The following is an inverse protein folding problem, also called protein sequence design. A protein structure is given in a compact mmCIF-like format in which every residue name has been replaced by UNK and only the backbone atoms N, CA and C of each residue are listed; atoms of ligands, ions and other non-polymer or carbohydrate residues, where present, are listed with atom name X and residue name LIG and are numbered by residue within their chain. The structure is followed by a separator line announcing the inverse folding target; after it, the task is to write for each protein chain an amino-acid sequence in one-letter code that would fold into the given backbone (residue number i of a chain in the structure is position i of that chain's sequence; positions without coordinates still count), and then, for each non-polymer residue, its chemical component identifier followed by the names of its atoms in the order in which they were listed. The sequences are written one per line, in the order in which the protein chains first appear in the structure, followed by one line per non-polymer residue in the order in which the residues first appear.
data_IF_770079787993
#
_entry.id   IF_770079787993
#
_cell.length_a   1.000
_cell.length_b   1.000
_cell.length_c   1.000
_cell.angle_alpha   90.00
_cell.angle_beta   90.00
_cell.angle_gamma   90.00
#
_symmetry.space_group_name_H-M   'P 1'
#
loop_
_entity.id
_entity.type
_entity.pdbx_description
1 polymer ?
#
# COMPACT_ATOMS: atom_id res chain seq x y z
N UNK A 1 68.20 28.42 -0.67
CA UNK A 1 68.43 29.13 -1.69
C UNK A 1 68.00 29.53 -2.55
N UNK A 2 67.42 30.33 -3.23
CA UNK A 2 67.41 31.63 -3.17
C UNK A 2 66.58 31.95 -4.49
N UNK A 3 65.17 33.14 -4.09
CA UNK A 3 64.54 33.80 -5.01
C UNK A 3 65.21 35.02 -5.39
N UNK A 4 64.54 36.00 -6.03
CA UNK A 4 64.73 36.81 -6.97
C UNK A 4 64.72 37.12 -8.18
N UNK A 5 64.42 37.84 -8.95
CA UNK A 5 63.60 39.11 -9.38
C UNK A 5 63.44 39.23 -11.25
N UNK A 6 61.69 39.58 -11.11
CA UNK A 6 61.55 41.27 -11.22
C UNK A 6 62.63 41.94 -12.65
N UNK A 7 62.01 42.95 -12.88
CA UNK A 7 60.84 43.55 -13.78
C UNK A 7 61.15 44.58 -14.77
N UNK A 8 60.13 44.90 -15.39
CA UNK A 8 59.94 46.48 -15.26
C UNK A 8 58.60 46.80 -16.13
N UNK A 9 57.48 47.40 -15.61
CA UNK A 9 56.14 47.89 -16.19
C UNK A 9 56.79 49.37 -16.10
N UNK A 10 56.28 50.75 -16.48
CA UNK A 10 54.69 50.76 -16.68
C UNK A 10 54.05 51.84 -17.46
N UNK A 11 53.00 52.47 -17.74
CA UNK A 11 52.32 53.26 -17.02
C UNK A 11 50.93 53.38 -17.59
N UNK A 12 49.66 54.13 -16.97
CA UNK A 12 49.61 55.09 -15.82
C UNK A 12 47.83 54.55 -15.39
N UNK A 13 47.55 54.90 -13.83
CA UNK A 13 46.33 54.99 -13.50
C UNK A 13 45.56 56.09 -13.89
N UNK A 14 44.56 56.73 -13.02
CA UNK A 14 43.73 55.90 -11.63
C UNK A 14 42.22 56.30 -11.94
N UNK A 15 41.45 55.47 -11.08
CA UNK A 15 40.67 55.71 -10.31
C UNK A 15 39.24 56.03 -10.14
N UNK A 16 37.93 54.95 -9.37
CA UNK A 16 36.91 55.27 -8.76
C UNK A 16 35.83 56.81 -9.04
N UNK A 17 34.68 56.50 -9.18
CA UNK A 17 33.64 56.57 -7.91
C UNK A 17 32.41 56.10 -8.17
N UNK A 18 31.33 56.12 -7.36
CA UNK A 18 29.60 55.37 -7.41
C UNK A 18 28.56 55.50 -8.50
N UNK A 19 27.55 55.15 -8.37
CA UNK A 19 26.67 55.15 -9.05
C UNK A 19 25.62 55.94 -9.76
N UNK A 20 24.34 55.81 -10.65
CA UNK A 20 23.42 55.95 -10.03
C UNK A 20 22.25 55.18 -10.44
N UNK A 21 20.63 55.34 -9.87
CA UNK A 21 19.76 54.92 -10.25
C UNK A 21 18.65 55.88 -11.06
N UNK A 22 17.93 54.89 -11.99
CA UNK A 22 16.62 55.59 -12.60
C UNK A 22 15.23 54.77 -12.96
N UNK A 23 14.76 55.36 -12.47
CA UNK A 23 12.92 54.30 -12.07
C UNK A 23 12.14 55.31 -13.57
N UNK A 24 11.50 54.11 -14.11
CA UNK A 24 10.00 54.62 -14.82
C UNK A 24 8.96 53.77 -14.43
N UNK A 25 8.18 54.73 -14.20
CA UNK A 25 6.83 53.74 -13.80
C UNK A 25 5.84 53.95 -15.11
N UNK A 26 5.20 53.17 -15.23
CA UNK A 26 3.81 53.44 -15.89
C UNK A 26 2.61 52.64 -15.94
N UNK A 27 2.09 52.66 -14.60
CA UNK A 27 0.45 52.35 -14.52
C UNK A 27 -0.57 51.91 -15.46
N UNK A 28 -1.30 50.89 -14.87
CA UNK A 28 -3.08 51.01 -15.07
C UNK A 28 -3.55 50.11 -16.27
N UNK A 29 -4.58 49.40 -16.60
CA UNK A 29 -5.75 49.39 -16.16
C UNK A 29 -6.54 47.77 -16.38
N UNK A 30 -7.52 47.99 -15.87
CA UNK A 30 -8.45 46.89 -15.03
C UNK A 30 -9.09 45.62 -16.30
N UNK A 31 -9.56 44.77 -16.26
CA UNK A 31 -10.46 43.99 -16.99
C UNK A 31 -10.82 42.87 -16.25
N UNK A 32 -11.95 42.52 -15.47
CA UNK A 32 -12.54 41.43 -15.72
C UNK A 32 -13.47 40.98 -16.74
N UNK A 33 -13.36 39.72 -17.20
CA UNK A 33 -14.68 39.72 -17.53
C UNK A 33 -15.25 37.75 -16.89
N UNK A 34 -16.07 38.35 -15.87
CA UNK A 34 -17.21 37.24 -15.96
C UNK A 34 -17.80 36.72 -17.19
N UNK A 35 -17.90 35.30 -17.25
CA UNK A 35 -18.77 34.67 -17.59
C UNK A 35 -18.95 33.45 -17.65
N UNK A 36 -20.45 33.07 -16.96
CA UNK A 36 -20.58 31.57 -16.30
C UNK A 36 -20.73 30.22 -17.09
N UNK A 37 -20.42 29.07 -16.71
CA UNK A 37 -20.14 27.71 -18.15
C UNK A 37 -21.61 27.11 -16.63
N UNK A 38 -22.52 26.78 -17.31
CA UNK A 38 -23.69 25.92 -17.07
C UNK A 38 -23.41 24.85 -15.83
N UNK A 39 -24.77 24.46 -15.50
CA UNK A 39 -25.15 23.36 -14.67
C UNK A 39 -24.89 22.25 -15.47
N UNK A 40 -23.92 21.38 -15.28
CA UNK A 40 -24.15 19.65 -15.04
C UNK A 40 -25.29 19.29 -14.09
N UNK A 41 -26.10 18.56 -14.24
CA UNK A 41 -26.52 17.19 -13.99
C UNK A 41 -25.78 16.97 -12.38
N UNK A 42 -26.59 17.29 -11.33
CA UNK A 42 -26.50 16.60 -10.06
C UNK A 42 -27.22 15.24 -10.26
N UNK A 43 -26.58 14.03 -10.27
CA UNK A 43 -27.05 12.34 -10.73
C UNK A 43 -27.40 12.36 -9.16
N UNK A 44 -28.32 12.42 -8.42
CA UNK A 44 -28.73 11.72 -7.12
C UNK A 44 -28.92 10.40 -7.12
N UNK A 45 -27.47 10.42 -6.10
CA UNK A 45 -27.28 8.76 -5.58
C UNK A 45 -28.58 8.61 -4.57
N UNK A 46 -29.63 7.78 -5.14
CA UNK A 46 -30.56 7.16 -4.29
C UNK A 46 -29.74 6.33 -3.05
N UNK A 47 -29.94 6.59 -2.11
CA UNK A 47 -29.64 5.94 -0.86
C UNK A 47 -30.29 4.40 -0.67
N UNK A 48 -29.59 3.77 -0.34
CA UNK A 48 -30.58 2.20 0.05
C UNK A 48 -31.16 2.25 0.99
N UNK A 49 -32.94 1.86 1.34
CA UNK A 49 -33.18 1.91 2.34
C UNK A 49 -33.10 1.02 3.53
N UNK A 50 -32.96 1.54 4.76
CA UNK A 50 -32.58 0.84 5.50
C UNK A 50 -33.58 -0.47 6.07
N UNK A 51 -33.33 -1.69 6.40
CA UNK A 51 -33.97 -2.83 6.99
C UNK A 51 -34.44 -2.43 8.86
N UNK A 52 -35.69 -2.28 8.88
CA UNK A 52 -36.32 -1.85 10.31
C UNK A 52 -35.87 -2.65 11.60
N UNK A 53 -35.93 -2.29 12.48
CA UNK A 53 -35.70 -2.90 13.64
C UNK A 53 -36.46 -3.94 14.46
N UNK A 54 -36.14 -5.13 14.55
CA UNK A 54 -36.85 -5.94 15.51
C UNK A 54 -36.18 -5.73 16.68
N UNK A 55 -37.16 -5.84 17.59
CA UNK A 55 -36.74 -5.73 19.12
C UNK A 55 -36.60 -6.58 19.63
N UNK A 56 -35.80 -7.15 20.31
CA UNK A 56 -35.68 -8.45 21.78
C UNK A 56 -34.47 -7.98 22.89
N UNK A 57 -35.05 -7.73 23.65
CA UNK A 57 -34.27 -8.88 24.47
C UNK A 57 -32.98 -8.38 25.53
N UNK A 58 -32.92 -7.95 26.61
CA UNK A 58 -31.89 -7.98 27.88
C UNK A 58 -31.23 -9.23 27.93
N UNK A 59 -30.35 -9.41 28.53
CA UNK A 59 -29.34 -10.81 29.70
C UNK A 59 -28.26 -10.32 29.69
N UNK A 60 -27.43 -9.61 30.53
CA UNK A 60 -26.20 -10.20 30.98
C UNK A 60 -26.49 -10.31 32.61
N UNK A 61 -25.49 -11.21 33.74
CA UNK A 61 -24.25 -11.17 33.12
C UNK A 61 -23.35 -11.93 33.62
N UNK A 62 -22.16 -12.41 33.07
CA UNK A 62 -21.13 -13.07 34.11
C UNK A 62 -20.01 -14.04 33.41
N UNK A 63 -19.30 -13.75 33.10
CA UNK A 63 -17.62 -14.71 33.71
C UNK A 63 -17.41 -16.11 33.35
N UNK A 64 -16.56 -15.80 32.38
CA UNK A 64 -14.89 -16.13 32.65
C UNK A 64 -13.72 -16.42 31.38
N UNK A 65 -12.70 -15.48 32.33
CA UNK A 65 -11.64 -15.75 30.89
C UNK A 65 -11.01 -17.08 30.66
N UNK A 66 -10.85 -17.63 29.89
CA UNK A 66 -9.92 -18.55 29.10
C UNK A 66 -9.12 -18.14 27.87
N UNK A 67 -7.87 -17.90 27.90
CA UNK A 67 -7.03 -18.46 27.18
C UNK A 67 -6.82 -18.28 25.30
N UNK A 68 -5.66 -17.02 25.18
CA UNK A 68 -5.43 -17.08 23.63
C UNK A 68 -5.34 -18.62 23.08
N UNK A 69 -5.88 -18.80 22.25
CA UNK A 69 -5.05 -19.81 21.04
C UNK A 69 -5.58 -19.32 19.90
N UNK A 70 -5.15 -18.78 18.82
CA UNK A 70 -5.70 -17.64 17.60
C UNK A 70 -6.37 -19.17 16.54
N UNK A 71 -7.93 -19.72 16.85
CA UNK A 71 -8.20 -20.23 16.26
C UNK A 71 -9.41 -18.79 15.13
N UNK A 72 -9.03 -19.66 13.96
CA UNK A 72 -9.52 -19.00 12.72
C UNK A 72 -11.23 -19.28 12.57
N UNK A 73 -12.27 -18.35 12.91
CA UNK A 73 -13.90 -18.68 12.66
C UNK A 73 -13.82 -19.08 11.67
N UNK A 74 -14.34 -20.47 11.13
CA UNK A 74 -15.01 -20.53 9.74
C UNK A 74 -15.41 -19.75 9.33
N UNK A 75 -15.05 -19.40 8.02
CA UNK A 75 -16.05 -18.51 7.25
C UNK A 75 -17.96 -18.55 7.13
N UNK A 76 -18.51 -17.79 7.55
CA UNK A 76 -20.54 -18.75 7.79
C UNK A 76 -20.75 -19.15 6.48
N UNK A 77 -21.98 -20.35 6.82
CA UNK A 77 -21.88 -20.95 5.49
C UNK A 77 -22.65 -20.71 3.98
N UNK A 78 -21.95 -21.00 3.34
CA UNK A 78 -22.59 -20.25 1.49
C UNK A 78 -21.60 -19.61 1.05
N UNK A 79 -20.55 -19.03 1.74
CA UNK A 79 -19.41 -18.26 1.01
C UNK A 79 -18.42 -18.82 0.79
N UNK A 80 -17.68 -18.98 -0.39
CA UNK A 80 -16.36 -19.50 -0.55
C UNK A 80 -15.68 -18.99 0.08
N UNK A 81 -14.64 -19.89 0.98
CA UNK A 81 -13.60 -19.46 1.72
C UNK A 81 -11.97 -18.54 1.71
N UNK A 82 -12.26 -17.71 2.16
CA UNK A 82 -10.76 -16.96 1.89
C UNK A 82 -9.75 -18.19 1.29
N UNK A 83 -9.49 -19.27 1.14
CA UNK A 83 -8.55 -20.36 1.15
C UNK A 83 -9.28 -20.88 -0.78
N UNK A 84 -10.35 -20.95 -0.36
CA UNK A 84 -11.16 -21.18 -1.85
C UNK A 84 -10.89 -20.71 -3.16
N UNK A 85 -10.84 -18.99 -2.33
CA UNK A 85 -10.81 -17.78 -3.39
C UNK A 85 -8.99 -17.62 -3.58
N UNK A 86 -8.52 -17.57 -2.56
CA UNK A 86 -7.29 -17.71 -3.43
C UNK A 86 -6.43 -18.87 -4.15
N UNK A 87 -7.44 -20.09 -3.93
CA UNK A 87 -7.15 -21.08 -4.54
C UNK A 87 -7.09 -21.01 -6.05
N UNK A 88 -8.78 -20.50 -6.47
CA UNK A 88 -9.16 -19.75 -6.96
C UNK A 88 -8.34 -18.53 -7.99
N UNK A 89 -7.13 -17.77 -7.61
CA UNK A 89 -6.10 -17.00 -7.94
C UNK A 89 -5.91 -17.61 -9.79
N UNK A 90 -5.64 -16.83 -10.46
CA UNK A 90 -4.92 -16.40 -11.66
C UNK A 90 -3.84 -17.19 -11.50
N UNK A 91 -2.64 -16.82 -10.65
CA UNK A 91 -1.48 -17.83 -10.46
C UNK A 91 -1.75 -18.82 -10.05
N UNK A 92 -2.44 -19.32 -8.81
CA UNK A 92 -2.64 -20.87 -8.92
C UNK A 92 -3.19 -21.63 -9.73
N UNK A 93 -4.21 -21.16 -10.54
CA UNK A 93 -4.45 -21.53 -11.60
C UNK A 93 -3.80 -22.00 -12.48
N UNK A 94 -2.89 -21.12 -12.79
CA UNK A 94 -1.65 -21.25 -14.44
C UNK A 94 -0.79 -22.32 -13.51
N UNK A 95 -0.01 -22.37 -12.80
CA UNK A 95 0.73 -23.33 -11.89
C UNK A 95 0.13 -24.78 -11.43
N UNK A 96 -1.03 -24.87 -11.40
CA UNK A 96 -1.99 -26.26 -11.76
C UNK A 96 -2.21 -26.50 -12.72
N UNK A 97 -2.63 -25.75 -13.81
CA UNK A 97 -2.73 -26.27 -14.95
C UNK A 97 -1.43 -26.36 -15.43
N UNK A 98 -0.13 -26.15 -15.82
CA UNK A 98 1.10 -26.03 -16.03
C UNK A 98 1.48 -27.91 -15.13
N UNK A 99 0.97 -28.27 -14.37
CA UNK A 99 2.12 -29.23 -13.20
C UNK A 99 0.84 -30.47 -13.78
N UNK A 100 -0.43 -30.15 -14.22
CA UNK A 100 -1.25 -31.63 -14.19
C UNK A 100 -0.93 -32.15 -15.45
N UNK A 101 -0.53 -31.66 -16.53
CA UNK A 101 0.12 -32.14 -17.70
C UNK A 101 1.15 -33.19 -17.54
N UNK A 102 1.53 -33.50 -16.07
CA UNK A 102 2.76 -33.54 -15.79
C UNK A 102 3.94 -33.58 -16.93
N UNK A 103 4.36 -32.58 -17.11
CA UNK A 103 5.64 -32.08 -17.66
C UNK A 103 6.89 -32.73 -17.41
N UNK A 104 7.44 -32.92 -18.74
CA UNK A 104 9.29 -33.34 -18.48
C UNK A 104 10.02 -32.27 -17.94
N UNK A 105 10.92 -33.12 -16.84
CA UNK A 105 11.76 -31.97 -16.26
C UNK A 105 13.04 -31.66 -17.60
N UNK A 106 12.45 -30.84 -18.06
CA UNK A 106 13.98 -29.83 -18.91
C UNK A 106 13.73 -28.76 -18.88
N UNK A 107 14.26 -27.81 -19.39
CA UNK A 107 14.82 -26.25 -19.86
C UNK A 107 13.15 -26.03 -19.94
N UNK A 108 12.56 -26.30 -20.97
CA UNK A 108 10.77 -26.05 -21.37
C UNK A 108 10.31 -25.69 -20.09
N UNK A 109 9.90 -26.97 -19.14
CA UNK A 109 9.48 -26.51 -17.89
C UNK A 109 9.77 -25.21 -17.55
N UNK A 110 10.99 -25.23 -17.40
CA UNK A 110 11.68 -23.80 -16.41
C UNK A 110 11.09 -22.70 -17.28
N UNK A 111 11.68 -22.73 -18.51
CA UNK A 111 11.02 -21.45 -19.29
C UNK A 111 9.54 -20.80 -19.00
N UNK A 112 8.25 -21.99 -19.09
CA UNK A 112 7.20 -22.23 -19.29
C UNK A 112 7.04 -22.10 -17.49
N UNK A 113 7.83 -21.44 -16.59
CA UNK A 113 7.81 -21.23 -14.72
C UNK A 113 8.04 -20.06 -15.02
N UNK A 114 9.22 -19.59 -15.72
CA UNK A 114 9.29 -18.23 -15.58
C UNK A 114 8.53 -17.10 -16.28
N UNK A 115 7.96 -17.79 -16.96
CA UNK A 115 7.06 -17.01 -18.03
C UNK A 115 5.52 -16.93 -17.12
N UNK A 116 5.07 -17.90 -16.27
CA UNK A 116 3.98 -17.82 -15.40
C UNK A 116 4.19 -17.11 -14.40
N UNK A 117 5.50 -17.01 -13.79
CA UNK A 117 5.86 -16.18 -12.82
C UNK A 117 5.88 -14.78 -12.98
N UNK A 118 6.51 -14.50 -13.94
CA UNK A 118 6.28 -12.77 -15.14
C UNK A 118 5.35 -12.56 -15.08
N UNK A 119 4.65 -13.03 -15.63
CA UNK A 119 2.67 -12.76 -15.83
C UNK A 119 1.94 -12.80 -14.94
N UNK A 120 2.58 -13.25 -13.76
CA UNK A 120 1.91 -12.84 -12.32
C UNK A 120 2.74 -11.85 -11.56
N UNK A 121 3.00 -10.75 -11.79
CA UNK A 121 3.92 -9.90 -11.29
C UNK A 121 4.70 -9.97 -10.27
N UNK A 122 5.56 -11.12 -10.41
CA UNK A 122 6.82 -11.56 -9.52
C UNK A 122 7.97 -10.48 -9.71
N UNK A 123 8.12 -10.29 -11.19
CA UNK A 123 9.52 -9.54 -11.28
C UNK A 123 10.55 -9.97 -11.68
N UNK A 124 11.09 -9.37 -12.76
CA UNK A 124 12.41 -10.31 -12.98
C UNK A 124 13.27 -11.14 -12.25
N UNK A 125 13.75 -10.04 -11.40
CA UNK A 125 15.12 -10.13 -10.60
C UNK A 125 14.43 -11.41 -9.86
N UNK A 126 13.18 -11.60 -9.10
CA UNK A 126 12.70 -12.97 -8.25
C UNK A 126 12.55 -13.64 -9.02
N UNK A 127 11.98 -13.73 -10.10
CA UNK A 127 12.13 -14.68 -10.89
C UNK A 127 13.09 -15.48 -11.19
N UNK A 128 14.29 -14.78 -11.99
CA UNK A 128 15.88 -15.51 -12.30
C UNK A 128 16.62 -15.93 -11.00
N UNK A 129 16.17 -15.13 -10.00
CA UNK A 129 17.18 -16.02 -8.90
C UNK A 129 16.16 -17.25 -8.77
N UNK A 130 14.59 -17.48 -8.51
CA UNK A 130 14.05 -18.81 -8.11
C UNK A 130 14.26 -19.51 -9.50
N UNK A 131 14.17 -19.34 -11.13
CA UNK A 131 14.66 -20.20 -11.97
C UNK A 131 16.01 -20.65 -11.91
N UNK A 132 17.16 -19.95 -11.76
CA UNK A 132 18.30 -20.72 -11.67
C UNK A 132 18.60 -21.22 -10.73
N UNK A 133 18.21 -21.41 -9.28
CA UNK A 133 18.04 -22.06 -8.34
C UNK A 133 17.63 -23.18 -8.67
N UNK A 134 16.29 -23.59 -9.48
CA UNK A 134 15.95 -24.66 -9.72
C UNK A 134 16.28 -25.34 -11.30
N UNK A 135 17.11 -24.79 -11.86
CA UNK A 135 17.95 -25.29 -13.14
C UNK A 135 19.14 -25.86 -12.32
N UNK A 136 19.98 -25.37 -11.07
CA UNK A 136 21.18 -25.64 -10.74
C UNK A 136 20.91 -26.80 -10.45
N UNK A 137 19.31 -27.04 -9.17
CA UNK A 137 19.29 -28.18 -8.77
C UNK A 137 18.65 -29.55 -9.78
N UNK A 138 17.95 -29.27 -10.63
CA UNK A 138 17.27 -30.34 -12.20
C UNK A 138 18.76 -30.45 -12.26
N UNK A 139 19.70 -29.56 -12.33
CA UNK A 139 21.11 -30.20 -13.72
C UNK A 139 21.78 -31.29 -12.78
N UNK A 140 21.70 -30.92 -10.66
CA UNK A 140 22.31 -32.15 -10.26
C UNK A 140 21.30 -33.28 -10.07
N UNK A 141 20.15 -33.39 -10.97
CA UNK A 141 19.52 -34.33 -10.34
C UNK A 141 18.68 -34.86 -9.26
N UNK A 142 18.32 -33.93 -8.84
CA UNK A 142 17.86 -33.49 -7.18
C UNK A 142 16.27 -33.76 -7.42
N UNK A 143 15.38 -33.79 -8.57
CA UNK A 143 14.47 -34.13 -8.75
C UNK A 143 13.69 -35.15 -9.35
N UNK A 144 12.70 -36.27 -8.59
CA UNK A 144 12.55 -37.32 -8.65
C UNK A 144 11.12 -37.05 -10.55
N UNK A 145 10.58 -35.96 -10.12
CA UNK A 145 9.74 -35.36 -10.44
C UNK A 145 9.02 -34.20 -11.09
N UNK A 146 8.11 -33.81 -12.00
CA UNK A 146 7.64 -32.41 -11.70
C UNK A 146 7.11 -32.28 -10.93
N UNK A 147 6.38 -33.16 -9.71
CA UNK A 147 5.46 -32.81 -8.57
C UNK A 147 6.60 -32.05 -7.76
N UNK A 148 7.99 -33.17 -7.38
CA UNK A 148 8.60 -32.67 -6.54
C UNK A 148 9.57 -31.01 -7.21
N UNK A 149 9.70 -30.91 -8.47
CA UNK A 149 10.31 -29.62 -8.52
C UNK A 149 8.98 -28.66 -8.36
N UNK A 150 7.58 -28.62 -8.42
CA UNK A 150 6.56 -27.27 -7.92
C UNK A 150 6.66 -27.58 -6.22
N UNK A 151 7.02 -28.86 -5.55
CA UNK A 151 7.33 -28.50 -4.12
C UNK A 151 8.17 -27.81 -3.63
N UNK A 152 9.82 -27.85 -4.66
CA UNK A 152 10.96 -26.97 -4.28
C UNK A 152 10.55 -25.59 -4.56
N UNK A 153 9.73 -25.49 -5.78
CA UNK A 153 9.63 -23.95 -5.80
C UNK A 153 8.49 -23.40 -4.92
N UNK A 154 8.16 -24.13 -4.71
CA UNK A 154 6.95 -23.65 -3.53
C UNK A 154 8.19 -23.16 -2.27
N UNK A 155 9.23 -24.00 -1.41
CA UNK A 155 9.88 -23.73 -0.57
C UNK A 155 10.56 -23.02 -0.67
N UNK A 156 10.94 -22.30 -1.81
CA UNK A 156 11.89 -20.99 -2.58
C UNK A 156 10.92 -20.09 -2.30
N UNK A 157 9.90 -19.68 -2.81
CA UNK A 157 8.38 -18.62 -2.64
C UNK A 157 8.35 -18.63 -1.11
N UNK A 158 7.99 -19.32 -0.62
CA UNK A 158 8.10 -19.60 1.13
C UNK A 158 9.45 -19.14 2.17
N UNK A 159 10.49 -19.32 1.37
CA UNK A 159 11.61 -18.90 2.15
C UNK A 159 12.32 -17.22 2.20
N UNK A 160 11.93 -17.05 0.49
CA UNK A 160 11.66 -15.40 0.27
C UNK A 160 10.67 -14.73 1.03
N UNK A 161 9.28 -15.00 1.19
CA UNK A 161 8.73 -14.12 2.02
C UNK A 161 9.03 -14.48 3.35
N UNK A 162 9.45 -15.61 4.21
CA UNK A 162 9.51 -15.25 5.42
C UNK A 162 10.22 -14.12 6.25
N UNK A 163 11.43 -13.94 5.54
CA UNK A 163 12.09 -12.57 6.34
C UNK A 163 11.18 -11.04 6.52
N UNK A 164 10.09 -11.27 5.79
CA UNK A 164 8.83 -10.15 5.73
C UNK A 164 7.21 -10.40 6.37
N UNK A 165 7.55 -11.59 6.60
CA UNK A 165 6.31 -12.39 7.13
C UNK A 165 6.58 -11.83 9.13
N UNK A 166 6.13 -10.28 9.00
CA UNK A 166 6.39 -9.95 10.62
C UNK A 166 4.82 -9.55 10.66
N UNK A 167 3.96 -10.05 11.66
CA UNK A 167 2.97 -9.17 11.81
C UNK A 167 2.77 -8.23 12.76
N UNK A 168 1.75 -7.26 12.48
CA UNK A 168 2.03 -5.63 13.39
C UNK A 168 1.28 -6.34 14.63
N UNK A 169 2.19 -6.21 15.49
CA UNK A 169 1.91 -6.52 17.15
C UNK A 169 1.70 -5.08 17.74
N UNK A 170 0.69 -5.19 18.19
CA UNK A 170 0.28 -3.59 18.93
C UNK A 170 0.77 -3.98 20.33
N UNK A 171 2.04 -3.45 21.15
CA UNK A 171 2.39 -4.01 22.64
C UNK A 171 1.41 -2.99 23.50
N UNK A 172 1.29 -3.48 24.62
CA UNK A 172 0.42 -3.02 25.34
C UNK A 172 1.48 -1.45 26.00
N UNK A 173 2.67 -1.77 25.88
CA UNK A 173 3.54 -0.47 26.62
C UNK A 173 2.93 0.80 25.92
N UNK A 174 2.99 0.80 24.75
CA UNK A 174 3.09 2.24 24.47
C UNK A 174 1.87 2.73 24.24
N UNK A 175 1.37 3.72 25.14
CA UNK A 175 -0.06 4.32 24.76
C UNK A 175 0.22 5.67 24.48
N UNK A 176 -0.63 6.24 23.23
CA UNK A 176 -1.19 6.01 22.27
C UNK A 176 -0.49 4.73 21.45
N UNK A 177 -0.91 3.63 20.84
CA UNK A 177 0.22 3.14 19.63
C UNK A 177 0.03 4.00 18.41
N UNK A 178 0.94 4.10 17.65
CA UNK A 178 0.74 5.43 16.54
C UNK A 178 0.73 4.66 15.02
N UNK A 179 0.13 4.46 14.60
CA UNK A 179 -0.60 3.76 13.18
C UNK A 179 -0.19 4.92 12.08
N UNK A 180 0.81 4.99 11.34
CA UNK A 180 0.89 7.00 10.07
C UNK A 180 0.92 5.89 8.85
N UNK A 181 -0.02 6.07 8.55
CA UNK A 181 -0.27 5.99 6.93
C UNK A 181 0.45 6.27 5.89
N UNK A 182 1.33 6.13 5.23
CA UNK A 182 2.00 7.05 3.71
C UNK A 182 1.62 5.72 2.40
N UNK A 183 1.49 6.77 1.43
CA UNK A 183 1.37 6.34 0.01
C UNK A 183 0.65 6.79 -0.73
N UNK A 184 1.16 7.28 -1.77
CA UNK A 184 0.39 7.91 -2.98
C UNK A 184 -0.79 7.91 -3.00
N UNK A 185 -1.96 8.79 -4.00
CA UNK A 185 -3.28 9.37 -4.26
C UNK A 185 -3.86 7.40 -5.01
N UNK A 186 -4.96 7.23 -4.23
CA UNK A 186 -5.69 6.20 -5.35
C UNK A 186 -5.18 5.05 -4.57
N UNK A 187 -4.35 4.56 -4.04
CA UNK A 187 -3.44 3.39 -3.43
C UNK A 187 -4.50 2.56 -2.39
N UNK A 188 -6.27 3.22 -1.90
CA UNK A 188 -6.54 2.82 -1.10
C UNK A 188 -6.24 2.89 0.29
N UNK A 189 -5.79 4.56 0.52
CA UNK A 189 -5.33 4.46 2.09
C UNK A 189 -6.27 4.63 3.59
N UNK A 190 -7.18 5.70 3.39
CA UNK A 190 -8.82 5.52 3.69
C UNK A 190 -9.27 4.43 4.08
N UNK A 191 -9.62 3.30 3.06
CA UNK A 191 -10.40 2.26 3.01
C UNK A 191 -9.55 1.05 3.70
N UNK A 192 -8.15 0.82 3.75
CA UNK A 192 -7.31 0.55 4.77
C UNK A 192 -7.21 0.77 6.31
N UNK A 193 -7.10 2.24 6.57
CA UNK A 193 -7.72 2.69 7.59
C UNK A 193 -9.06 1.87 8.12
N UNK A 194 -10.05 2.59 7.36
CA UNK A 194 -11.06 1.85 7.80
C UNK A 194 -11.42 0.68 8.02
N UNK A 195 -10.53 -0.58 7.09
CA UNK A 195 -10.60 -2.21 7.36
C UNK A 195 -9.98 -2.36 9.08
N UNK A 196 -8.82 -1.69 9.06
CA UNK A 196 -8.39 -1.66 10.53
C UNK A 196 -8.90 -1.30 11.86
N UNK A 197 -9.59 -0.30 11.29
CA UNK A 197 -10.43 0.72 12.59
C UNK A 197 -11.54 -0.49 13.19
N UNK A 198 -11.88 -1.25 11.99
CA UNK A 198 -13.12 -2.08 12.47
C UNK A 198 -12.99 -3.32 13.07
N UNK A 199 -11.42 -3.98 12.33
CA UNK A 199 -10.53 -5.15 13.10
C UNK A 199 -10.76 -4.65 14.43
N UNK A 200 -10.09 -3.91 14.69
CA UNK A 200 -9.19 -3.35 16.50
C UNK A 200 -10.48 -2.75 17.15
N UNK A 201 -11.90 -2.35 16.64
CA UNK A 201 -12.77 -2.40 17.01
C UNK A 201 -13.21 -3.47 17.26
N UNK A 202 -13.71 -4.48 16.84
CA UNK A 202 -14.35 -5.88 16.69
C UNK A 202 -13.34 -6.61 17.93
N UNK A 203 -11.88 -6.02 17.47
CA UNK A 203 -10.79 -6.91 19.04
C UNK A 203 -10.68 -5.99 20.25
N UNK A 204 -11.93 -5.68 20.76
CA UNK A 204 -12.02 -4.51 22.11
C UNK A 204 -11.33 -3.51 22.21
N UNK A 205 -10.32 -2.96 21.45
CA UNK A 205 -9.42 -1.72 21.63
C UNK A 205 -9.81 -0.27 21.28
N UNK A 206 -9.34 0.37 22.17
CA UNK A 206 -9.97 1.76 22.38
C UNK A 206 -9.22 2.50 21.15
N UNK A 207 -9.77 3.50 20.10
CA UNK A 207 -9.24 3.56 18.51
C UNK A 207 -9.36 5.53 18.83
N UNK A 208 -8.74 5.93 18.15
CA UNK A 208 -8.70 7.43 17.45
C UNK A 208 -8.59 7.80 15.93
N UNK A 209 -9.10 8.05 15.49
CA UNK A 209 -8.72 8.57 13.71
C UNK A 209 -8.45 10.33 13.67
N UNK A 210 -6.95 10.01 13.38
CA UNK A 210 -6.53 11.63 12.87
C UNK A 210 -6.50 12.14 11.20
N UNK A 211 -7.17 13.29 10.60
CA UNK A 211 -7.17 13.26 9.83
C UNK A 211 -6.19 14.68 9.11
N UNK A 212 -4.66 13.53 8.76
CA UNK A 212 -3.65 14.01 8.35
C UNK A 212 -3.68 14.70 6.69
N UNK A 213 -4.66 13.90 5.84
CA UNK A 213 -4.41 14.41 4.33
C UNK A 213 -5.35 15.81 4.32
N UNK A 214 -4.91 16.53 4.84
CA UNK A 214 -5.27 17.95 4.99
C UNK A 214 -5.66 18.81 3.83
N UNK A 215 -5.33 18.00 2.79
CA UNK A 215 -5.32 19.44 1.12
C UNK A 215 -6.16 18.58 0.98
N UNK A 216 -6.80 17.18 0.64
CA UNK A 216 -7.72 16.33 -0.11
C UNK A 216 -8.95 16.48 0.67
N UNK A 217 -10.12 17.66 0.67
CA UNK A 217 -10.98 17.66 1.44
C UNK A 217 -12.01 16.58 1.61
N UNK A 218 -11.87 15.41 0.50
CA UNK A 218 -13.11 14.35 0.48
C UNK A 218 -12.18 13.64 0.81
N UNK A 219 -10.96 13.61 1.38
CA UNK A 219 -10.38 12.44 2.13
C UNK A 219 -10.75 12.50 3.63
N UNK A 220 -10.95 13.85 4.24
CA UNK A 220 -11.25 13.81 5.40
C UNK A 220 -12.63 13.60 5.83
N UNK A 221 -13.73 13.96 5.04
CA UNK A 221 -14.99 13.27 4.92
C UNK A 221 -14.90 11.75 4.80
N UNK A 222 -14.54 10.99 4.01
CA UNK A 222 -14.10 9.89 3.65
C UNK A 222 -14.12 9.21 5.34
N UNK A 223 -12.83 9.70 5.99
CA UNK A 223 -12.43 9.24 7.22
C UNK A 223 -13.61 9.40 8.28
N UNK A 224 -13.93 10.90 8.24
CA UNK A 224 -14.96 10.90 9.11
C UNK A 224 -16.70 10.01 8.81
N UNK A 225 -17.01 9.64 8.02
CA UNK A 225 -18.10 8.60 7.14
C UNK A 225 -17.59 7.20 8.19
N UNK A 226 -16.19 6.69 7.96
CA UNK A 226 -15.54 5.54 8.86
C UNK A 226 -15.65 5.27 9.97
N UNK A 227 -15.14 6.80 10.35
CA UNK A 227 -15.14 6.68 11.78
C UNK A 227 -16.59 6.86 12.57
N UNK A 228 -17.51 7.44 12.03
CA UNK A 228 -19.09 7.73 12.23
C UNK A 228 -19.71 5.99 12.07
N UNK A 229 -19.42 5.33 11.36
CA UNK A 229 -19.83 3.93 10.74
C UNK A 229 -19.51 2.89 11.55
N UNK A 230 -18.11 3.49 12.37
CA UNK A 230 -17.30 2.34 13.07
C UNK A 230 -17.18 3.22 14.88
N UNK A 231 -18.22 3.62 15.17
CA UNK A 231 -18.58 4.99 16.54
C UNK A 231 -16.90 5.13 16.90
N UNK A 232 -16.23 5.79 15.80
CA UNK A 232 -14.85 6.41 16.38
C UNK A 232 -14.31 7.20 16.13
N UNK A 233 -13.78 8.44 17.73
CA UNK A 233 -13.57 9.72 17.49
C UNK A 233 -12.54 9.83 16.30
N UNK A 234 -13.04 10.82 15.33
CA UNK A 234 -12.06 11.36 14.30
C UNK A 234 -11.98 13.14 14.36
N UNK A 235 -10.35 13.33 14.78
CA UNK A 235 -9.81 14.47 15.04
C UNK A 235 -9.59 14.99 13.59
N UNK A 236 -9.67 16.17 12.60
CA UNK A 236 -9.75 16.71 11.74
C UNK A 236 -9.67 18.49 11.87
N UNK A 237 -9.30 19.22 10.89
CA UNK A 237 -9.35 19.97 11.00
C UNK A 237 -10.27 21.07 9.52
N UNK A 238 -10.18 22.25 9.48
CA UNK A 238 -11.26 22.68 8.38
C UNK A 238 -9.68 22.94 7.13
N UNK A 239 -10.38 22.49 5.95
CA UNK A 239 -9.77 22.35 5.21
C UNK A 239 -9.09 24.07 4.11
N UNK A 240 -7.79 24.24 4.34
CA UNK A 240 -6.99 25.02 4.34
C UNK A 240 -6.64 25.16 2.70
#
# INVERSE_FOLDING_TARGET
MISFFRRKKPDAAPAADAPPEEARDASLTAGDPTQPLASENIVSHQTPPAPAMSDRGTSEPASERADAQGGHTPAPAGKSGWRDRLRNSGFARSFSGLFSRNPRLDDDLLDEIETALLTADVGVSATTQLVEALRKRMKAREFADAQALLAALRAELIAMLAPVSKPLRIEAGAKPFVILTVGVNGVGKTTTIGKLARRYRDEGRSLMLAAGDTFRAAAVEQLQVWGERNQIPVIAQHTG
#
